data_IF_962298151419
#
_entry.id   IF_962298151419
#
_cell.length_a   1.000
_cell.length_b   1.000
_cell.length_c   1.000
_cell.angle_alpha   90.00
_cell.angle_beta   90.00
_cell.angle_gamma   90.00
#
_symmetry.space_group_name_H-M   'P 1'
#
loop_
_entity.id
_entity.type
_entity.pdbx_description
1 polymer ?
#
# COMPACT_ATOMS: atom_id res chain seq x y z
N UNK A 1 11.98 10.81 27.31
CA UNK A 1 11.00 10.17 26.39
C UNK A 1 12.09 9.15 25.06
N UNK A 2 11.43 8.22 24.79
CA UNK A 2 12.08 7.53 23.49
C UNK A 2 11.91 7.82 22.45
N UNK A 3 12.61 8.75 21.14
CA UNK A 3 12.18 9.27 19.89
C UNK A 3 11.25 7.59 19.56
N UNK A 4 10.42 8.92 18.54
CA UNK A 4 9.33 8.15 17.43
C UNK A 4 9.70 6.79 16.54
N UNK A 5 11.05 7.39 16.30
CA UNK A 5 11.68 6.17 15.10
C UNK A 5 13.26 6.53 15.43
N UNK A 6 13.67 5.91 14.74
CA UNK A 6 15.22 5.71 14.03
C UNK A 6 16.15 6.25 13.68
N UNK A 7 15.45 7.03 12.52
CA UNK A 7 15.57 7.66 11.23
C UNK A 7 16.50 8.48 11.50
N UNK A 8 18.02 8.58 10.60
CA UNK A 8 19.33 9.44 11.31
C UNK A 8 18.78 10.99 10.71
N UNK A 9 19.57 12.29 11.27
CA UNK A 9 19.31 13.37 10.95
C UNK A 9 19.92 14.01 9.78
N UNK A 10 20.64 13.28 8.93
CA UNK A 10 21.17 13.28 7.66
C UNK A 10 20.54 13.75 6.84
N UNK A 11 20.23 14.72 6.02
CA UNK A 11 18.99 14.85 5.41
C UNK A 11 19.79 14.54 3.71
N UNK A 12 20.97 15.54 3.86
CA UNK A 12 21.99 15.05 2.89
C UNK A 12 21.25 15.73 1.41
N UNK A 13 21.35 14.21 0.10
CA UNK A 13 21.14 13.88 -0.60
C UNK A 13 19.18 14.10 -0.79
N UNK A 14 18.89 13.68 0.26
CA UNK A 14 17.34 13.86 0.07
C UNK A 14 16.66 15.02 -0.28
N UNK A 15 16.97 15.86 0.31
CA UNK A 15 16.59 17.71 0.42
C UNK A 15 17.12 17.97 -1.66
N UNK A 16 18.22 17.71 -1.90
CA UNK A 16 18.23 17.68 -3.27
C UNK A 16 17.35 16.84 -4.18
N UNK A 17 17.43 15.68 -4.06
CA UNK A 17 16.44 14.91 -5.11
C UNK A 17 14.81 15.03 -4.91
N UNK A 18 14.29 16.03 -3.76
CA UNK A 18 12.87 16.26 -2.95
C UNK A 18 13.00 18.02 -3.54
N UNK A 19 13.96 18.63 -3.64
CA UNK A 19 13.91 20.20 -4.61
C UNK A 19 13.32 21.25 -3.01
N UNK A 20 13.52 20.73 -1.92
CA UNK A 20 12.97 21.58 -0.82
C UNK A 20 14.50 21.66 -0.01
N UNK A 21 14.10 23.07 0.76
CA UNK A 21 15.00 23.53 1.97
C UNK A 21 15.65 22.61 3.04
N UNK A 22 16.03 22.04 3.77
CA UNK A 22 16.69 21.45 4.65
C UNK A 22 15.55 21.81 6.13
N UNK A 23 15.15 23.01 6.30
CA UNK A 23 14.31 23.25 7.40
C UNK A 23 12.39 22.25 6.78
N UNK A 24 12.18 22.25 5.35
CA UNK A 24 11.36 22.06 4.78
C UNK A 24 11.16 20.57 4.74
N UNK A 25 12.46 20.19 4.23
CA UNK A 25 12.59 18.42 4.64
C UNK A 25 12.76 18.32 5.97
N UNK A 26 13.05 18.77 6.85
CA UNK A 26 12.42 18.22 8.50
C UNK A 26 11.41 18.10 8.89
N UNK A 27 10.22 19.35 7.88
CA UNK A 27 8.57 19.08 8.35
C UNK A 27 7.70 18.41 7.60
N UNK A 28 8.68 17.26 6.40
CA UNK A 28 7.87 16.49 5.60
C UNK A 28 8.38 15.57 5.62
N UNK A 29 9.62 14.98 6.55
CA UNK A 29 10.31 13.76 6.09
C UNK A 29 10.11 12.73 7.33
N UNK A 30 8.89 12.82 7.57
CA UNK A 30 8.09 11.53 9.14
C UNK A 30 6.94 11.08 7.83
N UNK A 31 6.72 10.07 8.78
CA UNK A 31 5.78 9.07 7.92
C UNK A 31 4.29 9.78 8.19
N UNK A 32 3.30 9.61 7.23
CA UNK A 32 2.28 9.70 7.24
C UNK A 32 1.20 8.47 7.67
N UNK A 33 0.17 8.25 8.87
CA UNK A 33 -0.63 9.34 9.25
C UNK A 33 0.14 9.49 11.00
N UNK A 34 1.63 9.18 10.88
CA UNK A 34 1.71 9.40 12.10
C UNK A 34 1.91 10.81 12.51
N UNK A 35 2.09 11.79 11.83
CA UNK A 35 2.74 13.30 11.51
C UNK A 35 1.64 13.55 9.64
N UNK A 36 0.55 14.56 10.47
CA UNK A 36 -0.01 15.05 9.77
C UNK A 36 0.91 15.59 8.52
N UNK A 37 1.44 16.23 8.60
CA UNK A 37 2.45 16.93 7.66
C UNK A 37 3.96 16.64 6.97
N UNK A 38 3.96 15.15 7.33
CA UNK A 38 4.60 13.79 6.90
C UNK A 38 4.43 13.77 5.55
N UNK A 39 5.04 13.29 4.55
CA UNK A 39 4.96 12.87 3.23
C UNK A 39 5.58 11.73 2.68
N UNK A 40 5.80 10.62 4.14
CA UNK A 40 5.97 9.78 3.72
C UNK A 40 4.81 8.45 4.02
N UNK A 41 4.93 7.32 2.85
CA UNK A 41 3.68 6.58 3.10
C UNK A 41 4.78 5.26 3.31
N UNK A 42 4.00 3.95 4.44
CA UNK A 42 4.60 3.03 3.89
C UNK A 42 3.26 1.88 3.69
N UNK A 43 4.14 1.11 2.68
CA UNK A 43 3.24 0.40 2.06
C UNK A 43 3.40 -0.92 2.44
N UNK A 44 2.70 -1.68 3.12
CA UNK A 44 2.85 -3.12 3.88
C UNK A 44 2.44 -4.12 3.15
N UNK A 45 3.72 -4.78 2.26
CA UNK A 45 2.91 -6.39 1.15
C UNK A 45 2.51 -7.52 2.23
N UNK A 46 1.31 -7.97 2.04
CA UNK A 46 1.13 -9.18 2.27
C UNK A 46 1.01 -10.28 1.28
N UNK A 47 1.54 -11.19 1.42
CA UNK A 47 2.25 -12.17 0.14
C UNK A 47 2.15 -13.30 1.12
N UNK A 48 1.91 -13.78 2.27
CA UNK A 48 1.99 -15.40 2.55
C UNK A 48 1.18 -15.79 3.56
N UNK A 49 0.55 -17.09 4.17
CA UNK A 49 -0.21 -17.17 4.90
C UNK A 49 -0.36 -16.31 6.40
N UNK A 50 1.26 -16.44 7.06
CA UNK A 50 1.13 -15.78 8.33
C UNK A 50 0.77 -14.28 8.02
N UNK A 51 1.48 -13.45 7.37
CA UNK A 51 1.12 -12.27 6.88
C UNK A 51 -0.85 -12.06 7.13
N UNK A 52 -1.71 -12.90 6.51
CA UNK A 52 -3.07 -13.30 5.98
C UNK A 52 -3.44 -13.40 7.59
N UNK A 53 -2.90 -14.11 8.30
CA UNK A 53 -3.76 -14.77 9.43
C UNK A 53 -2.78 -13.03 10.45
N UNK A 54 -2.23 -12.24 10.41
CA UNK A 54 -1.78 -11.21 10.84
C UNK A 54 -2.39 -10.06 10.43
N UNK A 55 -2.85 -9.94 9.51
CA UNK A 55 -3.81 -8.62 8.94
C UNK A 55 -4.18 -7.68 9.53
N UNK A 56 -4.79 -7.86 10.44
CA UNK A 56 -5.58 -6.80 11.12
C UNK A 56 -4.62 -6.31 12.32
N UNK A 57 -3.66 -7.03 12.93
CA UNK A 57 -2.83 -6.38 13.85
C UNK A 57 -1.41 -6.00 13.00
N UNK A 58 -1.00 -5.97 11.86
CA UNK A 58 -0.30 -5.23 10.94
C UNK A 58 -1.36 -4.18 10.58
N UNK A 59 -2.13 -3.95 10.32
CA UNK A 59 -3.15 -2.70 10.04
C UNK A 59 -3.51 -1.82 10.86
N UNK A 60 -3.41 -2.67 12.60
CA UNK A 60 -3.41 -1.05 13.17
C UNK A 60 -2.02 -1.01 13.54
N UNK A 61 -0.91 -1.15 13.11
CA UNK A 61 0.23 -1.00 13.44
C UNK A 61 0.62 0.92 13.58
N UNK A 62 0.41 1.74 14.53
CA UNK A 62 0.48 2.88 13.96
C UNK A 62 1.94 3.81 12.94
N UNK A 63 1.42 3.91 11.67
CA UNK A 63 2.39 4.74 10.89
C UNK A 63 2.16 3.72 9.34
N UNK A 64 1.30 2.68 9.54
CA UNK A 64 0.94 2.35 8.40
C UNK A 64 -0.08 3.05 7.54
N UNK A 65 0.57 3.08 6.36
CA UNK A 65 -0.35 4.28 5.16
C UNK A 65 -1.30 3.31 4.82
N UNK A 66 -0.70 2.20 4.42
CA UNK A 66 -1.72 1.02 3.20
C UNK A 66 -1.09 -0.16 3.18
N UNK A 67 -2.11 -1.41 2.63
CA UNK A 67 -1.85 -2.19 3.02
C UNK A 67 -1.62 -2.71 1.32
N UNK A 68 -0.96 -3.91 0.87
CA UNK A 68 -0.98 -4.04 -0.77
C UNK A 68 -1.15 -6.21 -0.70
N UNK A 69 -2.09 -6.16 -1.25
CA UNK A 69 -2.33 -8.14 -1.39
C UNK A 69 -1.31 -7.87 -2.80
N UNK A 70 -0.60 -8.96 -2.78
CA UNK A 70 0.62 -9.27 -3.86
C UNK A 70 -0.26 -11.12 -4.45
N UNK A 71 -0.94 -10.96 -5.74
CA UNK A 71 -1.78 -11.98 -6.09
C UNK A 71 -0.74 -13.31 -6.33
N UNK A 72 0.43 -12.73 -7.20
CA UNK A 72 1.84 -13.66 -7.86
C UNK A 72 1.80 -14.54 -6.51
N UNK A 73 2.33 -13.75 -5.16
CA UNK A 73 3.29 -14.64 -4.56
C UNK A 73 1.75 -14.91 -3.31
N UNK A 74 1.01 -14.91 -3.03
CA UNK A 74 0.05 -15.41 -2.38
C UNK A 74 -0.45 -16.27 -3.56
N UNK A 75 -0.83 -16.43 -4.64
CA UNK A 75 -0.73 -17.81 -5.26
C UNK A 75 0.23 -18.51 -5.08
N UNK A 76 1.16 -18.48 -5.00
CA UNK A 76 2.78 -19.36 -4.55
C UNK A 76 2.85 -19.84 -3.24
N UNK A 77 2.39 -18.97 -2.13
CA UNK A 77 2.09 -19.32 -0.97
C UNK A 77 1.03 -20.38 -0.64
N UNK A 78 -0.04 -20.23 -1.02
CA UNK A 78 -1.25 -21.23 -1.22
C UNK A 78 -1.21 -22.48 -2.39
N UNK A 79 -0.05 -23.08 -3.00
CA UNK A 79 0.57 -23.35 -3.59
C UNK A 79 -0.19 -23.86 -4.36
N UNK A 80 -0.63 -22.75 -5.58
CA UNK A 80 -1.48 -22.47 -6.99
C UNK A 80 -2.83 -22.83 -6.51
N UNK A 81 -3.50 -22.99 -5.58
CA UNK A 81 -4.66 -22.85 -5.26
C UNK A 81 -5.43 -21.33 -5.27
N UNK A 82 -5.63 -20.94 -6.45
CA UNK A 82 -5.98 -19.76 -6.98
C UNK A 82 -7.54 -18.98 -6.32
N UNK A 83 -8.49 -20.32 -6.03
CA UNK A 83 -9.34 -19.45 -4.84
C UNK A 83 -9.12 -19.43 -3.40
N UNK A 84 -8.23 -19.98 -2.89
CA UNK A 84 -7.45 -19.80 -1.38
C UNK A 84 -6.57 -18.34 -1.87
N UNK A 85 -6.03 -17.89 -2.52
CA UNK A 85 -5.31 -17.31 -3.19
C UNK A 85 -6.16 -15.44 -2.82
N UNK A 86 -7.08 -16.16 -3.81
CA UNK A 86 -8.28 -15.08 -3.90
C UNK A 86 -9.29 -14.58 -2.76
N UNK A 87 -9.28 -15.51 -1.92
CA UNK A 87 -9.97 -15.32 -0.44
C UNK A 87 -8.97 -14.56 0.49
N UNK A 88 -7.55 -14.91 0.35
CA UNK A 88 -7.08 -14.17 1.31
C UNK A 88 -6.75 -12.98 0.31
N UNK A 89 -6.92 -12.36 -0.63
CA UNK A 89 -6.72 -11.10 -1.40
C UNK A 89 -8.00 -10.41 -0.72
N UNK A 90 -9.10 -10.88 -0.96
CA UNK A 90 -10.57 -10.20 -0.23
C UNK A 90 -10.10 -10.01 1.14
N UNK A 91 -9.37 -10.81 1.76
CA UNK A 91 -9.27 -10.55 3.54
C UNK A 91 -8.36 -9.55 3.69
N UNK A 92 -7.50 -9.04 2.80
CA UNK A 92 -6.50 -7.99 3.13
C UNK A 92 -7.21 -6.75 2.52
N UNK A 93 -8.13 -6.78 1.58
CA UNK A 93 -8.69 -6.10 1.07
C UNK A 93 -9.97 -5.31 2.32
N UNK A 94 -10.95 -6.16 3.24
CA UNK A 94 -11.84 -6.20 3.65
C UNK A 94 -10.92 -5.48 5.21
N UNK A 95 -9.62 -6.02 5.51
CA UNK A 95 -9.02 -5.70 6.60
C UNK A 95 -8.54 -3.96 6.46
N UNK A 96 -8.14 -3.58 5.39
CA UNK A 96 -7.85 -2.20 4.70
C UNK A 96 -8.61 -1.20 5.13
N UNK A 97 -9.75 -2.04 4.54
CA UNK A 97 -11.20 -0.58 4.76
C UNK A 97 -11.74 -0.98 5.95
N UNK A 98 -11.81 -1.61 6.77
CA UNK A 98 -12.08 -1.52 7.90
C UNK A 98 -10.63 -1.08 8.96
N UNK A 99 -9.39 -1.18 8.72
CA UNK A 99 -8.46 0.31 8.87
C UNK A 99 -8.45 1.33 8.91
N UNK A 100 -9.55 1.88 7.18
CA UNK A 100 -9.70 3.09 6.99
C UNK A 100 -8.69 3.70 5.99
N UNK A 101 -7.75 2.69 5.60
CA UNK A 101 -6.47 2.46 4.84
C UNK A 101 -6.85 1.95 3.49
N UNK A 102 -5.94 2.79 2.64
CA UNK A 102 -5.71 2.53 1.20
C UNK A 102 -5.62 0.81 1.03
N UNK A 103 -5.94 -0.25 0.41
CA UNK A 103 -5.22 -1.37 -0.29
C UNK A 103 -5.04 -1.46 -1.78
N UNK A 104 -3.63 -1.72 -1.90
CA UNK A 104 -3.18 -1.68 -3.16
C UNK A 104 -3.18 -3.24 -3.49
N UNK A 105 -3.41 -3.38 -5.09
CA UNK A 105 -2.94 -5.02 -5.46
C UNK A 105 -2.48 -4.40 -6.96
N UNK A 106 -1.58 -5.39 -7.51
CA UNK A 106 -1.04 -5.41 -9.14
C UNK A 106 -2.52 -6.05 -9.90
N UNK A 107 -2.89 -5.40 -10.98
CA UNK A 107 -3.98 -5.97 -11.99
C UNK A 107 -3.52 -5.93 -13.81
N UNK A 108 -3.91 -6.68 -14.05
CA UNK A 108 -4.17 -6.93 -15.66
C UNK A 108 -5.43 -6.01 -16.30
N UNK A 109 -5.04 -5.99 -17.14
CA UNK A 109 -6.60 -5.73 -18.49
C UNK A 109 -7.58 -6.73 -18.12
N UNK A 110 -7.85 -7.79 -17.71
CA UNK A 110 -8.46 -9.01 -17.47
C UNK A 110 -9.47 -8.73 -16.24
N UNK A 111 -8.78 -8.07 -15.16
CA UNK A 111 -9.36 -7.53 -13.91
C UNK A 111 -9.61 -6.18 -13.26
N UNK A 112 -8.63 -5.60 -13.71
CA UNK A 112 -8.58 -4.30 -13.43
C UNK A 112 -9.72 -3.55 -13.15
N UNK A 113 -10.97 -3.31 -14.20
CA UNK A 113 -12.18 -2.78 -14.08
C UNK A 113 -13.16 -3.28 -12.61
N UNK A 114 -12.76 -4.79 -12.37
CA UNK A 114 -13.07 -5.75 -11.16
C UNK A 114 -12.72 -5.19 -9.75
N UNK A 115 -11.10 -5.09 -9.75
CA UNK A 115 -10.20 -4.35 -8.98
C UNK A 115 -10.70 -2.78 -8.32
N UNK A 116 -10.83 -2.07 -9.76
CA UNK A 116 -11.59 -0.96 -9.03
C UNK A 116 -12.65 -0.62 -8.11
N UNK A 117 -14.08 -1.62 -8.96
CA UNK A 117 -14.99 -2.00 -8.66
C UNK A 117 -15.22 -2.40 -7.15
N UNK A 118 -14.25 -3.18 -6.89
CA UNK A 118 -14.35 -4.59 -5.43
C UNK A 118 -13.59 -3.26 -4.08
N UNK A 119 -12.49 -2.10 -5.06
CA UNK A 119 -12.92 -0.88 -4.13
C UNK A 119 -11.33 -0.82 -3.50
N UNK A 120 -10.10 -1.65 -4.59
CA UNK A 120 -8.88 -1.24 -4.54
C UNK A 120 -8.57 -0.11 -4.89
N UNK A 121 -7.80 0.71 -4.42
CA UNK A 121 -7.65 2.30 -4.13
C UNK A 121 -6.03 2.88 -4.58
N UNK A 122 -4.72 1.88 -4.99
CA UNK A 122 -3.50 1.81 -5.41
C UNK A 122 -3.89 0.44 -6.55
N UNK A 123 -3.37 0.96 -7.86
CA UNK A 123 -3.34 0.05 -8.36
C UNK A 123 -2.25 -0.34 -9.16
N UNK A 124 -1.71 -1.12 -8.92
CA UNK A 124 -0.28 -0.98 -9.84
C UNK A 124 -0.44 -2.16 -11.35
N UNK A 125 0.05 -1.12 -12.87
CA UNK A 125 -0.82 -1.70 -13.47
C UNK A 125 0.31 -1.46 -14.85
N UNK A 126 0.03 -2.21 -15.98
CA UNK A 126 1.10 -1.72 -17.05
C UNK A 126 0.12 -1.93 -18.30
N UNK A 127 0.20 -0.95 -19.19
CA UNK A 127 0.27 -1.02 -20.96
C UNK A 127 -1.35 -0.31 -20.51
N UNK A 128 -2.18 -0.94 -21.44
CA UNK A 128 -3.83 -0.91 -21.43
C UNK A 128 -4.35 -0.96 -19.98
N UNK A 129 -4.01 -1.72 -19.33
CA UNK A 129 -4.42 -1.99 -17.98
C UNK A 129 -4.48 -0.26 -17.09
N UNK A 130 -4.13 0.64 -17.74
CA UNK A 130 -3.55 1.77 -16.62
C UNK A 130 -4.86 2.25 -17.48
N UNK A 131 -4.83 3.04 -19.13
CA UNK A 131 -6.28 3.39 -19.27
C UNK A 131 -7.50 2.79 -18.71
N UNK A 132 -8.30 1.76 -19.18
CA UNK A 132 -8.89 0.91 -18.44
C UNK A 132 -9.47 1.12 -17.02
N UNK A 133 -8.71 1.36 -15.92
CA UNK A 133 -8.48 1.41 -15.04
C UNK A 133 -8.48 2.37 -14.36
N UNK A 134 -8.37 3.72 -15.42
CA UNK A 134 -8.07 5.17 -15.20
C UNK A 134 -10.16 5.21 -15.21
N UNK A 135 -10.55 5.12 -16.45
CA UNK A 135 -12.05 4.93 -16.76
C UNK A 135 -12.61 4.57 -15.94
N UNK A 136 -11.96 3.22 -15.25
CA UNK A 136 -13.00 2.29 -14.44
C UNK A 136 -13.32 3.17 -13.02
N UNK A 137 -12.11 4.18 -12.64
CA UNK A 137 -11.88 4.76 -11.46
C UNK A 137 -12.49 6.45 -11.79
N UNK A 138 -13.21 6.87 -13.29
CA UNK A 138 -13.75 8.05 -12.87
C UNK A 138 -12.46 9.20 -13.32
N UNK A 139 -11.57 8.79 -13.58
CA UNK A 139 -10.43 9.48 -13.59
C UNK A 139 -9.62 9.66 -15.51
N UNK A 140 -10.53 10.24 -16.24
CA UNK A 140 -9.75 10.45 -17.57
C UNK A 140 -8.92 11.52 -17.74
#
# INVERSE_FOLDING_TARGET
MEPAGQRGSGAGNATRFWGVGGGDYLAKADLWPLDPDGELLVMIQIENQLGVANVEEIARVPGVSMLMAAPSDLGMAYGGDGEAAERAIQRILAVSKAAGIPCAITASVRDVERRVEEGFRVIIASGQAVTIGRRAAGRE
#
